data_IF_710061921852
#
_entry.id   IF_710061921852
#
_cell.length_a   1.000
_cell.length_b   1.000
_cell.length_c   1.000
_cell.angle_alpha   90.00
_cell.angle_beta   90.00
_cell.angle_gamma   90.00
#
_symmetry.space_group_name_H-M   'P 1'
#
loop_
_entity.id
_entity.type
_entity.pdbx_description
1 polymer ?
#
# COMPACT_ATOMS: atom_id res chain seq x y z
N UNK A 1 -51.77 25.02 45.46
CA UNK A 1 -51.44 25.47 46.67
C UNK A 1 -50.39 24.69 47.04
N UNK A 2 -49.02 25.29 47.50
CA UNK A 2 -47.94 24.86 48.45
C UNK A 2 -48.45 24.27 49.62
N UNK A 3 -47.38 23.31 50.42
CA UNK A 3 -46.51 24.09 51.53
C UNK A 3 -45.84 22.30 51.70
N UNK A 4 -45.16 21.68 51.66
CA UNK A 4 -44.31 21.25 52.99
C UNK A 4 -44.39 20.02 53.77
N UNK A 5 -43.58 19.35 53.49
CA UNK A 5 -43.14 18.88 55.53
C UNK A 5 -41.52 18.26 54.79
N UNK A 6 -40.67 18.76 55.06
CA UNK A 6 -38.89 17.93 55.10
C UNK A 6 -38.98 16.45 56.32
N UNK A 7 -38.77 15.79 56.34
CA UNK A 7 -37.53 15.28 56.77
C UNK A 7 -36.33 14.43 56.57
N UNK A 8 -35.05 14.43 56.92
CA UNK A 8 -34.20 13.95 57.04
C UNK A 8 -34.19 12.69 58.16
N UNK A 9 -33.59 11.99 57.39
CA UNK A 9 -32.60 10.36 57.83
C UNK A 9 -31.95 9.96 57.06
N UNK A 10 -30.71 10.36 57.68
CA UNK A 10 -29.74 9.50 57.29
C UNK A 10 -29.32 8.53 57.13
N UNK A 11 -29.29 7.52 56.27
CA UNK A 11 -28.80 6.36 56.21
C UNK A 11 -27.54 6.29 55.33
N UNK A 12 -26.40 5.89 55.79
CA UNK A 12 -25.30 5.43 55.20
C UNK A 12 -24.84 3.91 55.20
N UNK A 13 -23.82 3.84 54.08
CA UNK A 13 -24.09 2.71 53.61
C UNK A 13 -24.75 2.01 52.26
N UNK A 14 -23.95 1.40 51.05
CA UNK A 14 -22.67 0.86 50.53
C UNK A 14 -22.98 1.14 49.32
N UNK A 15 -21.46 1.09 49.10
CA UNK A 15 -20.62 0.85 47.30
C UNK A 15 -21.07 0.01 46.52
N UNK A 16 -21.80 0.19 45.48
CA UNK A 16 -21.94 -0.68 43.93
C UNK A 16 -21.43 0.03 42.86
N UNK A 17 -20.43 1.21 42.69
CA UNK A 17 -20.23 1.81 41.51
C UNK A 17 -19.25 1.03 40.91
N UNK A 18 -19.48 0.03 39.98
CA UNK A 18 -19.03 -0.89 39.64
C UNK A 18 -18.21 -0.09 38.08
N UNK A 19 -17.41 -0.60 38.06
CA UNK A 19 -16.52 0.37 36.66
C UNK A 19 -16.95 0.13 35.95
N UNK A 20 -17.65 1.00 34.92
CA UNK A 20 -17.63 1.45 33.88
C UNK A 20 -16.17 1.38 33.36
N UNK A 21 -14.81 0.34 33.49
CA UNK A 21 -13.78 0.40 32.62
C UNK A 21 -13.89 0.16 31.61
N UNK A 22 -14.62 1.42 30.96
CA UNK A 22 -14.35 1.93 29.24
C UNK A 22 -12.61 1.63 29.04
N UNK A 23 -12.39 0.64 28.35
CA UNK A 23 -11.35 0.62 28.05
C UNK A 23 -11.17 1.21 26.43
N UNK A 24 -10.95 2.55 26.45
CA UNK A 24 -11.00 3.38 25.43
C UNK A 24 -9.76 3.11 24.99
N UNK A 25 -9.47 1.37 23.91
CA UNK A 25 -9.14 1.94 22.91
C UNK A 25 -8.19 2.95 22.47
N UNK A 26 -7.38 3.22 22.70
CA UNK A 26 -7.05 4.63 22.23
C UNK A 26 -7.15 4.13 20.53
N UNK A 27 -7.48 5.59 19.49
CA UNK A 27 -6.77 5.33 18.50
C UNK A 27 -5.49 4.78 17.86
N UNK A 28 -5.28 4.15 17.73
CA UNK A 28 -4.14 3.22 17.37
C UNK A 28 -2.74 4.13 16.86
N UNK A 29 -2.19 4.16 17.50
CA UNK A 29 -0.71 4.58 17.76
C UNK A 29 -0.17 3.67 17.23
N UNK A 30 0.34 3.74 15.62
CA UNK A 30 1.23 2.90 15.06
C UNK A 30 2.09 1.98 15.64
N UNK A 31 2.26 1.03 15.77
CA UNK A 31 3.30 0.08 16.85
C UNK A 31 4.88 0.59 16.35
N UNK A 32 5.87 0.66 18.12
CA UNK A 32 6.99 1.50 17.86
C UNK A 32 7.55 0.31 17.11
N UNK A 33 8.54 0.56 16.18
CA UNK A 33 9.84 -0.10 16.07
C UNK A 33 10.82 -0.51 16.93
N UNK A 34 11.54 -2.00 16.84
CA UNK A 34 12.63 -1.53 17.90
C UNK A 34 14.07 -1.32 16.71
N UNK A 35 14.91 -0.86 17.71
CA UNK A 35 15.56 -0.13 16.99
C UNK A 35 16.58 -1.52 16.11
N UNK A 36 16.69 -2.81 16.68
CA UNK A 36 17.31 -3.27 15.93
C UNK A 36 16.51 -3.89 14.58
N UNK A 37 15.46 -3.64 14.15
CA UNK A 37 14.80 -3.91 13.03
C UNK A 37 15.16 -2.43 12.31
N UNK A 38 15.91 -1.59 12.08
CA UNK A 38 16.38 -0.43 11.71
C UNK A 38 17.42 -0.89 10.65
N UNK A 39 17.39 -0.62 9.47
CA UNK A 39 18.53 -0.71 8.57
C UNK A 39 18.88 0.27 8.23
N UNK A 40 20.05 0.82 8.68
CA UNK A 40 20.49 2.25 8.23
C UNK A 40 21.05 2.46 7.13
N UNK A 41 21.72 1.24 6.78
CA UNK A 41 22.56 1.39 5.26
C UNK A 41 21.93 1.81 4.01
N UNK A 42 20.48 1.74 4.37
CA UNK A 42 20.34 2.75 2.77
C UNK A 42 19.87 3.80 2.57
N UNK A 43 20.08 4.70 4.08
CA UNK A 43 19.14 5.88 4.76
C UNK A 43 20.13 6.90 3.49
N UNK A 44 21.51 7.16 3.26
CA UNK A 44 21.55 7.79 2.36
C UNK A 44 20.95 7.99 0.87
N UNK A 45 21.02 7.20 0.20
CA UNK A 45 20.12 6.71 -0.81
C UNK A 45 18.58 7.62 -0.62
N UNK A 46 17.82 6.96 0.59
CA UNK A 46 16.55 7.16 0.30
C UNK A 46 16.14 8.55 1.00
N UNK A 47 17.06 9.14 1.82
CA UNK A 47 17.61 10.74 1.99
C UNK A 47 17.32 11.45 0.68
N UNK A 48 18.02 11.40 -0.26
CA UNK A 48 18.40 12.19 -1.50
C UNK A 48 17.65 11.88 -2.07
N UNK A 49 16.69 10.65 -2.47
CA UNK A 49 15.20 10.54 -3.18
C UNK A 49 14.34 11.16 -3.00
N UNK A 50 13.73 10.75 -1.22
CA UNK A 50 12.99 12.02 -0.58
C UNK A 50 13.64 13.36 -1.29
N UNK A 51 14.07 13.88 -0.74
CA UNK A 51 14.78 15.04 -1.26
C UNK A 51 14.56 15.76 -2.53
N UNK A 52 14.66 14.80 -3.45
CA UNK A 52 14.18 15.16 -4.99
C UNK A 52 12.85 15.42 -5.07
N UNK A 53 12.35 14.22 -4.65
CA UNK A 53 10.74 14.06 -4.69
C UNK A 53 9.73 15.18 -4.24
N UNK A 54 10.04 15.49 -3.34
CA UNK A 54 9.72 16.72 -2.42
C UNK A 54 9.64 17.72 -3.18
N UNK A 55 11.10 17.86 -3.52
CA UNK A 55 11.17 19.31 -3.78
C UNK A 55 10.84 19.31 -5.67
N UNK A 56 10.45 18.67 -6.14
CA UNK A 56 9.80 18.14 -7.33
C UNK A 56 8.19 18.29 -7.18
N UNK A 57 7.83 17.88 -6.20
CA UNK A 57 6.35 18.09 -6.45
C UNK A 57 6.33 19.66 -5.69
N UNK A 58 7.17 20.39 -4.78
CA UNK A 58 6.89 21.74 -4.66
C UNK A 58 7.28 22.74 -5.89
N UNK A 59 8.15 22.39 -6.90
CA UNK A 59 7.85 22.83 -8.16
C UNK A 59 7.03 22.27 -9.12
N UNK A 60 6.20 21.87 -9.11
CA UNK A 60 5.02 21.19 -9.68
C UNK A 60 3.65 21.87 -9.00
N UNK A 61 3.97 23.11 -7.83
CA UNK A 61 2.97 23.56 -7.36
C UNK A 61 1.98 23.37 -6.32
N UNK A 62 2.93 21.47 -6.52
CA UNK A 62 2.08 20.14 -5.60
C UNK A 62 2.59 20.03 -4.50
N UNK A 63 2.56 21.19 -3.69
CA UNK A 63 2.78 21.20 -2.16
C UNK A 63 2.49 19.82 -1.49
N UNK A 64 3.68 19.65 -0.28
CA UNK A 64 3.56 18.08 0.80
C UNK A 64 3.06 18.88 1.85
N UNK A 65 2.60 18.07 2.76
CA UNK A 65 2.45 18.84 4.25
C UNK A 65 3.88 18.64 4.86
N UNK A 66 4.72 18.75 4.29
CA UNK A 66 6.51 17.69 4.55
C UNK A 66 7.44 18.46 3.95
N UNK A 67 8.29 19.25 5.06
CA UNK A 67 9.31 20.09 4.50
C UNK A 67 10.80 19.85 4.82
N UNK A 68 10.62 18.22 5.58
CA UNK A 68 12.07 17.89 5.99
C UNK A 68 11.58 16.26 6.49
N UNK A 69 12.43 15.39 5.98
CA UNK A 69 12.57 14.05 6.53
C UNK A 69 13.51 13.53 7.56
N UNK A 70 13.52 12.81 8.44
CA UNK A 70 13.83 12.16 9.15
C UNK A 70 14.17 10.80 8.97
N UNK A 71 15.03 9.79 9.03
CA UNK A 71 15.07 8.67 8.83
C UNK A 71 16.13 7.70 10.11
N UNK A 72 14.95 6.94 9.96
CA UNK A 72 15.34 5.79 11.14
C UNK A 72 15.03 7.12 12.48
N UNK A 73 14.70 8.08 13.21
CA UNK A 73 14.44 8.59 14.29
C UNK A 73 14.32 7.92 15.68
N UNK A 74 14.97 8.39 16.02
CA UNK A 74 15.08 7.15 18.05
C UNK A 74 13.80 7.43 18.42
N UNK A 75 12.98 8.55 18.65
CA UNK A 75 11.59 8.93 18.98
C UNK A 75 11.21 9.65 17.62
N UNK A 76 9.96 9.55 17.63
CA UNK A 76 8.93 10.43 16.61
C UNK A 76 9.30 11.79 16.76
N UNK A 77 9.47 12.11 15.51
CA UNK A 77 9.51 13.57 15.58
C UNK A 77 8.44 14.31 16.23
N UNK A 78 8.92 15.57 16.79
CA UNK A 78 7.29 16.68 17.21
C UNK A 78 7.06 17.46 15.75
N UNK A 79 7.75 18.23 15.23
CA UNK A 79 7.69 18.72 14.41
C UNK A 79 6.43 18.01 13.22
N UNK A 80 5.29 18.74 13.09
CA UNK A 80 4.73 18.20 12.34
C UNK A 80 4.97 18.46 10.63
N UNK A 81 5.96 18.72 10.60
CA UNK A 81 6.31 18.94 8.53
C UNK A 81 7.04 18.35 8.60
N UNK A 82 7.84 17.23 9.62
CA UNK A 82 8.74 16.07 9.17
C UNK A 82 8.03 15.16 9.00
N UNK A 83 8.44 14.46 7.90
CA UNK A 83 8.17 13.07 7.66
C UNK A 83 9.49 11.99 7.94
N UNK A 84 8.38 11.07 9.36
CA UNK A 84 9.61 10.25 9.80
C UNK A 84 9.36 8.75 8.79
N UNK A 85 11.14 8.56 8.34
CA UNK A 85 10.63 7.31 7.71
C UNK A 85 11.58 6.08 8.03
N UNK A 86 10.68 4.84 8.56
CA UNK A 86 11.64 4.14 9.30
C UNK A 86 11.97 3.06 8.31
N UNK A 87 12.98 2.46 8.05
CA UNK A 87 13.62 1.23 6.62
C UNK A 87 13.79 0.26 7.65
N UNK A 88 12.85 -0.95 7.32
CA UNK A 88 12.47 -1.76 8.39
C UNK A 88 13.49 -3.32 7.61
N UNK A 89 13.87 -4.12 8.67
CA UNK A 89 14.03 -5.26 8.51
C UNK A 89 12.99 -6.27 8.71
N UNK A 90 12.22 -6.64 7.74
CA UNK A 90 11.16 -7.67 7.61
C UNK A 90 11.63 -9.16 8.85
N UNK A 91 10.64 -9.52 9.55
CA UNK A 91 10.90 -11.33 10.09
C UNK A 91 9.64 -11.69 9.48
N UNK A 92 10.33 -13.24 9.55
CA UNK A 92 9.30 -14.12 10.07
C UNK A 92 8.44 -13.97 11.10
N UNK A 93 7.03 -14.56 10.98
CA UNK A 93 5.96 -14.38 11.88
C UNK A 93 6.73 -15.69 13.31
N UNK A 94 6.61 -14.87 14.13
CA UNK A 94 7.19 -15.72 15.30
C UNK A 94 8.84 -16.16 15.07
N UNK A 95 9.51 -15.49 14.16
CA UNK A 95 11.20 -15.58 14.15
C UNK A 95 11.47 -13.87 15.03
N UNK A 96 10.94 -13.46 16.05
CA UNK A 96 11.74 -12.57 16.65
C UNK A 96 11.97 -12.78 17.88
N UNK A 97 13.05 -12.18 18.68
CA UNK A 97 13.79 -12.32 20.12
C UNK A 97 11.94 -11.57 20.88
N UNK A 98 12.28 -11.91 22.07
CA UNK A 98 11.08 -10.95 23.37
C UNK A 98 11.91 -9.52 22.72
N UNK A 99 12.83 -8.63 22.30
CA UNK A 99 12.99 -7.28 22.30
C UNK A 99 12.23 -7.11 21.05
N UNK A 100 11.74 -8.26 20.42
CA UNK A 100 10.94 -7.99 18.91
C UNK A 100 11.92 -7.90 17.63
N UNK A 101 13.49 -8.14 17.66
CA UNK A 101 14.05 -8.26 16.55
C UNK A 101 14.23 -9.61 16.31
N UNK A 102 14.66 -9.29 14.82
CA UNK A 102 14.62 -10.47 13.69
C UNK A 102 15.77 -11.13 14.29
N UNK A 103 15.18 -12.87 14.12
CA UNK A 103 16.46 -13.91 14.55
C UNK A 103 16.72 -14.63 13.08
N UNK A 104 15.83 -14.42 12.09
CA UNK A 104 16.10 -14.38 10.82
C UNK A 104 15.91 -13.61 9.95
N UNK A 105 15.84 -13.70 8.63
CA UNK A 105 15.34 -13.34 7.47
C UNK A 105 14.11 -14.42 7.01
N UNK A 106 13.11 -13.61 6.45
CA UNK A 106 12.04 -14.66 5.42
C UNK A 106 12.92 -15.02 4.86
N UNK A 107 12.27 -16.60 4.74
CA UNK A 107 12.30 -17.33 3.31
C UNK A 107 11.29 -16.94 2.82
N UNK A 108 11.26 -18.18 1.54
CA UNK A 108 10.42 -18.03 0.51
C UNK A 108 9.15 -18.58 0.85
N UNK A 109 8.96 -19.70 1.96
CA UNK A 109 7.87 -20.06 2.46
C UNK A 109 7.06 -19.17 4.00
N UNK A 110 8.01 -18.22 4.58
CA UNK A 110 7.85 -18.01 5.44
C UNK A 110 6.73 -16.47 5.31
N UNK A 111 5.21 -16.13 6.25
CA UNK A 111 4.29 -15.49 6.42
C UNK A 111 5.22 -14.43 7.44
N UNK A 112 5.30 -13.60 7.12
CA UNK A 112 5.93 -11.87 7.95
C UNK A 112 5.44 -11.48 9.28
N UNK A 113 6.02 -11.31 9.78
CA UNK A 113 5.29 -10.48 10.77
C UNK A 113 4.55 -9.21 10.95
N UNK A 114 3.84 -8.68 11.81
CA UNK A 114 2.89 -7.45 11.59
C UNK A 114 4.05 -6.08 11.59
N UNK A 115 5.08 -6.10 12.22
CA UNK A 115 5.95 -4.99 11.56
C UNK A 115 6.71 -4.89 10.51
N UNK A 116 6.71 -5.77 9.64
CA UNK A 116 7.51 -6.26 8.61
C UNK A 116 6.49 -5.38 7.62
N UNK A 117 6.83 -4.65 6.14
CA UNK A 117 6.28 -3.80 5.67
C UNK A 117 6.17 -4.67 4.19
N UNK A 118 5.04 -5.24 3.60
CA UNK A 118 4.45 -5.56 2.77
C UNK A 118 4.55 -4.47 1.95
N UNK A 119 4.57 -4.74 0.45
CA UNK A 119 4.62 -4.04 -0.74
C UNK A 119 5.22 -3.13 -0.87
N UNK A 120 6.98 -2.57 -0.26
CA UNK A 120 7.75 -1.91 -0.36
C UNK A 120 7.93 -0.39 0.69
N UNK A 121 7.31 0.54 0.34
CA UNK A 121 7.15 1.91 1.11
C UNK A 121 5.51 2.38 1.98
N UNK A 122 5.14 2.38 2.36
CA UNK A 122 4.29 2.78 2.85
C UNK A 122 3.75 3.83 3.91
N UNK A 123 3.19 4.74 3.26
CA UNK A 123 2.17 5.99 4.53
C UNK A 123 1.62 5.28 5.40
N UNK A 124 2.57 5.25 7.13
CA UNK A 124 1.64 4.44 7.63
C UNK A 124 0.99 6.04 8.87
N UNK A 125 1.43 6.57 8.71
CA UNK A 125 0.26 7.78 9.48
C UNK A 125 0.28 8.83 8.75
N UNK A 126 -0.93 9.69 8.72
CA UNK A 126 -0.72 11.24 8.20
C UNK A 126 -0.85 12.59 9.18
N UNK A 127 -1.32 12.37 10.17
CA UNK A 127 -1.59 13.31 11.41
C UNK A 127 -0.34 13.28 11.88
N UNK A 128 0.88 12.28 12.04
CA UNK A 128 2.12 12.73 12.44
C UNK A 128 2.86 11.92 11.31
N UNK A 129 3.15 12.76 9.83
CA UNK A 129 3.41 11.97 8.74
C UNK A 129 4.75 10.90 9.07
N UNK A 130 4.41 9.73 8.60
CA UNK A 130 5.24 8.78 8.94
C UNK A 130 5.39 7.54 7.40
N UNK A 131 6.19 7.40 6.96
CA UNK A 131 6.20 6.66 5.79
C UNK A 131 7.11 4.89 6.63
N UNK A 132 6.95 4.12 6.11
CA UNK A 132 7.84 2.56 6.60
C UNK A 132 8.02 1.80 5.76
N UNK A 133 9.51 1.56 4.95
CA UNK A 133 9.65 0.81 3.85
C UNK A 133 10.20 -0.16 4.43
N UNK A 134 10.29 -1.38 3.51
CA UNK A 134 11.11 -2.80 3.82
C UNK A 134 12.58 -1.86 3.12
N UNK A 135 13.48 -2.77 4.51
CA UNK A 135 14.39 -2.50 3.45
C UNK A 135 14.99 -3.44 2.37
N UNK A 136 14.89 -4.45 2.38
CA UNK A 136 14.75 -5.55 0.97
C UNK A 136 14.39 -4.66 -0.33
N UNK A 137 13.58 -4.33 -0.01
CA UNK A 137 12.29 -3.35 -1.13
C UNK A 137 13.88 -2.49 -1.63
N UNK A 138 13.69 -1.35 -0.59
CA UNK A 138 14.61 -0.02 -0.58
C UNK A 138 15.91 -0.35 -1.73
N UNK A 139 16.15 -1.78 -1.02
CA UNK A 139 17.48 -2.42 -1.75
C UNK A 139 17.07 -2.70 -3.59
N UNK A 140 16.02 -3.49 -3.57
CA UNK A 140 15.54 -4.01 -4.77
C UNK A 140 15.34 -2.57 -5.71
N UNK A 141 14.81 -1.79 -5.42
CA UNK A 141 14.71 -0.53 -6.35
C UNK A 141 15.63 0.27 -6.31
N UNK A 142 17.06 0.39 -5.25
CA UNK A 142 18.02 1.44 -5.63
C UNK A 142 18.76 0.50 -6.79
N UNK A 143 18.99 -0.55 -6.39
CA UNK A 143 19.87 -0.95 -7.10
C UNK A 143 18.97 -1.37 -8.76
N UNK A 144 18.12 -1.62 -8.83
CA UNK A 144 17.26 -1.51 -10.47
C UNK A 144 18.26 -2.27 -11.22
N UNK A 145 18.56 -3.58 -11.19
CA UNK A 145 19.64 -4.60 -12.02
C UNK A 145 21.18 -3.57 -12.37
N UNK A 146 21.83 -2.76 -11.67
CA UNK A 146 22.94 -2.69 -11.71
C UNK A 146 23.76 -3.42 -10.84
N UNK A 147 25.47 -3.12 -10.78
CA UNK A 147 25.60 -4.16 -9.60
C UNK A 147 25.35 -2.89 -8.01
N UNK A 148 25.64 -1.96 -8.53
CA UNK A 148 25.94 -0.71 -7.05
C UNK A 148 24.71 -0.53 -7.00
N UNK A 149 24.28 0.09 -5.39
CA UNK A 149 23.19 0.74 -4.90
C UNK A 149 22.96 2.50 -5.30
N UNK A 150 22.49 2.92 -6.32
CA UNK A 150 22.27 4.46 -5.84
C UNK A 150 20.51 4.61 -6.21
N UNK A 151 20.54 6.17 -6.06
CA UNK A 151 19.54 6.65 -6.65
C UNK A 151 19.11 5.95 -7.80
N UNK A 152 17.86 5.64 -7.50
CA UNK A 152 16.85 5.23 -9.14
C UNK A 152 15.90 5.43 -9.26
N UNK A 153 15.38 5.76 -10.84
CA UNK A 153 13.66 6.37 -11.85
C UNK A 153 13.24 5.46 -10.63
N UNK A 154 12.91 3.56 -10.30
CA UNK A 154 12.22 3.11 -9.77
C UNK A 154 12.16 3.43 -8.07
N UNK A 155 13.29 3.84 -7.60
CA UNK A 155 13.27 4.05 -5.91
C UNK A 155 12.53 5.47 -6.06
N UNK A 156 12.66 6.38 -7.23
CA UNK A 156 12.19 7.43 -7.02
C UNK A 156 10.34 7.40 -6.99
N UNK A 157 9.87 7.06 -7.92
CA UNK A 157 8.72 6.19 -8.50
C UNK A 157 7.76 5.80 -7.08
N UNK A 158 8.51 4.97 -6.35
CA UNK A 158 8.06 3.69 -5.44
C UNK A 158 8.04 5.23 -3.75
N UNK A 159 9.02 6.07 -3.63
CA UNK A 159 8.89 7.01 -2.78
C UNK A 159 7.60 8.57 -2.92
N UNK A 160 7.77 8.56 -4.61
CA UNK A 160 7.20 9.41 -4.78
C UNK A 160 5.39 9.47 -4.94
N UNK A 161 5.19 7.54 -5.18
CA UNK A 161 4.16 7.68 -5.20
C UNK A 161 3.50 7.74 -3.62
N UNK A 162 4.49 7.13 -2.14
CA UNK A 162 4.17 7.34 -1.13
C UNK A 162 3.90 8.76 -0.69
N UNK A 163 4.64 9.73 -1.21
CA UNK A 163 4.53 10.75 -1.01
C UNK A 163 3.19 11.29 -1.50
N UNK A 164 2.70 11.15 -2.38
CA UNK A 164 1.28 11.58 -2.90
C UNK A 164 -0.43 11.23 -2.04
N UNK A 165 0.00 10.07 -1.26
CA UNK A 165 -0.84 9.52 -0.08
C UNK A 165 -0.42 10.92 1.27
N UNK A 166 0.65 11.49 1.10
CA UNK A 166 0.60 12.36 1.93
C UNK A 166 -0.09 13.64 1.67
N UNK A 167 -0.02 13.62 0.50
CA UNK A 167 -0.62 15.19 -0.44
C UNK A 167 -2.41 14.72 -0.17
N UNK A 168 -2.37 13.87 -0.03
CA UNK A 168 -3.96 13.46 -0.07
C UNK A 168 -4.87 12.92 1.71
N UNK A 169 -3.60 13.24 2.46
CA UNK A 169 -3.85 12.86 3.72
C UNK A 169 -4.11 11.58 4.13
N UNK A 170 -3.58 10.54 3.23
CA UNK A 170 -4.15 9.07 3.34
C UNK A 170 -2.76 8.40 3.56
N UNK A 171 -3.72 7.32 4.07
CA UNK A 171 -2.02 5.98 4.47
C UNK A 171 -1.94 5.52 3.05
N UNK A 172 -0.83 4.86 2.51
CA UNK A 172 -0.82 3.93 1.83
C UNK A 172 -1.50 2.67 1.69
N UNK A 173 -2.12 2.47 0.65
CA UNK A 173 -2.57 1.38 0.91
C UNK A 173 -2.04 0.26 -0.30
N UNK A 174 -1.64 -0.84 0.13
CA UNK A 174 -0.77 -1.66 -0.67
C UNK A 174 -1.88 -2.88 -1.27
N UNK A 175 -1.93 -3.47 -2.36
CA UNK A 175 -2.45 -4.71 -3.07
C UNK A 175 -2.14 -6.10 -2.03
N UNK A 176 -3.22 -6.35 -1.96
CA UNK A 176 -3.01 -7.65 -0.95
C UNK A 176 -3.30 -7.52 0.19
N UNK A 177 -3.95 -6.36 1.02
CA UNK A 177 -4.16 -6.70 2.55
C UNK A 177 -5.69 -7.58 2.19
N UNK A 178 -5.28 -8.79 3.02
CA UNK A 178 -6.30 -9.54 3.41
C UNK A 178 -6.84 -9.27 4.51
N UNK A 179 -8.27 -8.82 4.68
CA UNK A 179 -9.26 -8.67 5.73
C UNK A 179 -9.53 -10.11 6.41
N UNK A 180 -10.18 -10.08 7.77
CA UNK A 180 -10.81 -11.19 7.82
C UNK A 180 -12.17 -11.73 8.74
N UNK A 181 -12.52 -12.14 8.39
CA UNK A 181 -14.33 -11.75 9.25
C UNK A 181 -14.14 -13.64 10.02
N UNK A 182 -14.17 -13.78 11.45
CA UNK A 182 -14.33 -14.85 12.23
C UNK A 182 -16.13 -14.95 11.92
N UNK A 183 -16.64 -16.75 11.58
CA UNK A 183 -17.71 -16.99 11.02
C UNK A 183 -18.59 -17.24 12.46
N UNK A 184 -17.62 -17.67 13.20
CA UNK A 184 -17.93 -17.56 15.35
C UNK A 184 -18.51 -16.29 15.61
N UNK A 185 -18.44 -15.62 15.22
CA UNK A 185 -18.74 -14.00 15.58
C UNK A 185 -20.45 -13.65 15.26
N UNK A 186 -21.24 -13.20 15.74
CA UNK A 186 -22.71 -12.65 15.92
C UNK A 186 -22.61 -12.23 14.37
N UNK A 187 -24.20 -12.14 13.82
CA UNK A 187 -24.01 -11.50 12.15
C UNK A 187 -24.36 -10.21 12.49
N UNK A 188 -24.66 -9.87 13.32
CA UNK A 188 -24.73 -8.21 13.58
C UNK A 188 -23.23 -7.64 13.65
N UNK A 189 -22.05 -8.47 14.73
CA UNK A 189 -21.20 -7.80 14.65
C UNK A 189 -20.48 -7.94 13.34
N UNK A 190 -20.62 -8.71 12.64
CA UNK A 190 -20.10 -9.39 10.94
C UNK A 190 -20.89 -8.34 9.93
N UNK A 191 -21.73 -7.81 10.17
CA UNK A 191 -21.98 -7.01 9.18
C UNK A 191 -21.53 -5.88 9.70
N UNK A 192 -20.79 -5.26 11.24
CA UNK A 192 -20.71 -4.24 11.17
C UNK A 192 -19.62 -3.85 10.87
N UNK A 193 -18.37 -4.99 10.73
CA UNK A 193 -17.36 -5.13 10.60
C UNK A 193 -17.44 -5.02 8.81
N UNK A 194 -17.75 -5.84 8.15
CA UNK A 194 -18.06 -5.42 6.50
C UNK A 194 -18.73 -3.98 6.04
N UNK A 195 -19.37 -3.35 6.50
CA UNK A 195 -20.06 -2.23 6.72
C UNK A 195 -18.25 -0.92 6.70
N UNK A 196 -17.74 -1.32 7.85
CA UNK A 196 -16.36 -0.35 7.97
C UNK A 196 -15.72 -0.54 6.67
N UNK A 197 -15.53 -1.71 6.70
CA UNK A 197 -14.63 -2.33 5.05
C UNK A 197 -15.42 -1.58 3.58
N UNK A 198 -16.47 -1.11 4.35
CA UNK A 198 -17.26 -0.74 2.95
C UNK A 198 -17.05 0.88 2.23
N UNK A 199 -16.41 1.36 3.32
CA UNK A 199 -15.51 3.01 3.03
C UNK A 199 -15.09 2.75 2.00
N UNK A 200 -15.22 4.01 1.26
CA UNK A 200 -14.93 4.34 -0.39
C UNK A 200 -13.13 4.41 -0.32
N UNK A 201 -12.30 3.41 -0.61
CA UNK A 201 -10.93 3.50 -1.06
C UNK A 201 -11.22 3.52 -2.74
N UNK A 202 -11.56 5.16 -3.12
CA UNK A 202 -11.51 5.01 -4.79
C UNK A 202 -10.03 4.53 -5.47
N UNK A 203 -10.26 3.63 -6.22
CA UNK A 203 -9.63 3.33 -7.43
C UNK A 203 -8.59 4.53 -8.03
N UNK A 204 -9.58 5.84 -7.80
CA UNK A 204 -9.43 6.69 -8.69
C UNK A 204 -8.32 7.83 -7.76
N UNK A 205 -7.92 7.84 -6.33
CA UNK A 205 -7.50 8.08 -5.56
C UNK A 205 -5.33 7.38 -5.89
N UNK A 206 -5.28 6.07 -6.11
CA UNK A 206 -4.75 5.51 -6.58
C UNK A 206 -3.81 5.96 -7.72
N UNK A 207 -5.06 6.13 -8.83
CA UNK A 207 -4.40 6.24 -10.07
C UNK A 207 -3.92 7.89 -10.22
N UNK A 208 -4.57 8.55 -9.27
CA UNK A 208 -4.23 10.32 -9.13
C UNK A 208 -2.64 10.17 -8.54
N UNK A 209 -2.78 9.39 -7.82
CA UNK A 209 -1.57 9.14 -6.72
C UNK A 209 -0.14 8.37 -7.55
N UNK A 210 -0.51 7.61 -8.99
CA UNK A 210 0.61 7.46 -9.56
C UNK A 210 0.49 8.37 -10.63
N UNK A 211 -0.60 9.04 -11.00
CA UNK A 211 -0.57 10.25 -11.71
C UNK A 211 0.48 11.43 -11.54
N UNK A 212 0.56 11.94 -9.90
CA UNK A 212 1.32 12.64 -9.69
C UNK A 212 2.29 12.31 -9.63
N UNK A 213 2.83 10.71 -9.45
CA UNK A 213 4.60 10.08 -9.54
C UNK A 213 5.03 10.20 -10.76
N UNK A 214 4.33 9.91 -11.60
CA UNK A 214 4.61 9.66 -13.45
C UNK A 214 4.71 11.91 -13.41
N UNK A 215 4.04 12.51 -13.18
CA UNK A 215 4.76 13.97 -13.11
C UNK A 215 6.17 14.30 -12.47
N UNK A 216 6.08 13.15 -11.41
CA UNK A 216 7.34 13.43 -10.71
C UNK A 216 8.43 13.14 -11.37
N UNK A 217 8.40 11.84 -11.81
CA UNK A 217 9.56 10.94 -13.00
C UNK A 217 9.75 12.19 -14.14
N UNK A 218 8.72 12.53 -15.10
CA UNK A 218 8.76 13.09 -16.21
C UNK A 218 9.86 14.13 -15.65
N UNK A 219 9.42 15.09 -14.87
CA UNK A 219 10.51 16.27 -14.18
C UNK A 219 11.94 16.36 -13.93
N UNK A 220 11.94 14.82 -13.38
CA UNK A 220 13.48 14.46 -12.94
C UNK A 220 14.20 13.55 -13.15
N UNK A 221 13.73 12.81 -14.83
CA UNK A 221 14.41 11.82 -15.74
C UNK A 221 15.41 12.57 -16.65
N UNK A 222 15.59 13.76 -16.92
CA UNK A 222 16.72 14.17 -17.83
C UNK A 222 17.48 14.77 -16.93
N UNK A 223 17.26 14.87 -15.38
CA UNK A 223 18.31 15.35 -14.41
C UNK A 223 19.34 14.61 -13.51
N UNK A 224 20.04 15.17 -13.28
CA UNK A 224 21.34 14.07 -12.68
C UNK A 224 20.34 13.88 -10.94
N UNK A 225 20.74 12.49 -10.76
CA UNK A 225 21.13 11.17 -11.31
C UNK A 225 20.58 10.62 -12.38
N UNK A 226 19.45 11.09 -12.66
CA UNK A 226 18.62 10.02 -13.39
C UNK A 226 19.27 9.80 -15.01
N UNK A 227 20.17 11.08 -15.04
CA UNK A 227 20.29 11.34 -16.63
C UNK A 227 22.01 10.15 -16.30
N UNK A 228 21.95 9.65 -17.24
CA UNK A 228 23.23 8.84 -17.56
C UNK A 228 23.66 9.77 -18.55
N UNK A 229 25.15 10.35 -18.09
CA UNK A 229 26.14 11.41 -18.88
C UNK A 229 26.46 10.69 -19.90
N UNK A 230 26.57 9.07 -20.11
CA UNK A 230 27.24 8.81 -21.39
C UNK A 230 26.29 8.59 -22.66
N UNK A 231 25.21 8.59 -21.91
CA UNK A 231 24.23 8.09 -23.39
C UNK A 231 23.17 9.90 -24.10
N UNK A 232 22.83 9.67 -25.16
CA UNK A 232 22.03 10.83 -25.40
C UNK A 232 20.61 11.26 -24.34
N UNK A 233 20.06 12.02 -24.69
CA UNK A 233 18.83 12.61 -23.81
C UNK A 233 18.06 11.71 -23.89
N UNK A 234 17.87 11.36 -25.03
CA UNK A 234 16.78 10.23 -25.41
C UNK A 234 16.75 8.88 -24.75
N UNK A 235 18.49 8.19 -24.94
CA UNK A 235 18.82 7.28 -24.56
C UNK A 235 19.29 6.89 -22.90
N UNK A 236 18.94 8.21 -22.45
CA UNK A 236 19.18 8.27 -20.89
C UNK A 236 17.54 8.03 -20.39
N UNK A 237 16.82 8.27 -21.40
CA UNK A 237 15.14 8.29 -20.68
C UNK A 237 14.86 6.11 -20.99
N UNK A 238 15.40 5.98 -21.99
CA UNK A 238 15.51 4.33 -22.39
C UNK A 238 16.09 3.83 -21.37
N UNK A 239 17.03 4.08 -21.18
CA UNK A 239 17.81 3.40 -19.70
C UNK A 239 16.86 3.62 -18.67
N UNK A 240 16.80 4.60 -18.10
CA UNK A 240 15.60 4.57 -17.11
C UNK A 240 14.29 3.43 -17.01
N UNK A 241 13.38 3.42 -18.21
CA UNK A 241 12.76 2.44 -18.73
C UNK A 241 13.05 0.96 -18.69
N UNK A 242 14.20 0.85 -19.25
CA UNK A 242 15.07 -0.62 -18.24
C UNK A 242 15.05 -0.71 -17.15
N UNK A 243 15.40 0.43 -16.41
CA UNK A 243 15.59 0.18 -14.77
C UNK A 243 14.23 0.37 -13.87
N UNK A 244 13.41 0.83 -14.77
CA UNK A 244 11.38 0.07 -14.21
C UNK A 244 11.82 -0.62 -14.04
N UNK A 245 11.84 -1.52 -15.63
CA UNK A 245 11.42 -3.28 -15.93
C UNK A 245 12.20 -3.90 -14.91
N UNK A 246 13.44 -3.69 -14.67
CA UNK A 246 14.59 -4.77 -14.09
C UNK A 246 13.75 -4.53 -12.49
N UNK A 247 14.04 -3.47 -11.93
CA UNK A 247 13.19 -3.36 -10.85
C UNK A 247 11.68 -3.72 -10.58
N UNK A 248 10.80 -3.73 -11.68
CA UNK A 248 9.53 -4.60 -11.71
C UNK A 248 9.88 -6.32 -11.58
N UNK A 249 11.24 -6.79 -12.04
CA UNK A 249 11.49 -8.24 -12.28
C UNK A 249 12.01 -8.69 -11.03
N UNK A 250 13.13 -7.92 -10.13
CA UNK A 250 13.73 -7.93 -9.07
C UNK A 250 12.49 -8.13 -8.30
N UNK A 251 11.64 -7.20 -8.01
CA UNK A 251 10.28 -7.03 -7.13
C UNK A 251 9.22 -7.87 -7.13
N UNK A 252 9.10 -8.54 -8.58
CA UNK A 252 8.06 -9.73 -8.58
C UNK A 252 8.81 -11.44 -7.68
N UNK A 253 10.70 -10.85 -8.03
CA UNK A 253 11.11 -11.77 -8.38
C UNK A 253 10.92 -12.12 -6.24
N UNK A 254 11.18 -10.85 -5.43
CA UNK A 254 11.58 -11.29 -4.16
C UNK A 254 10.01 -11.19 -3.62
N UNK A 255 8.88 -10.63 -4.29
CA UNK A 255 7.70 -10.97 -3.99
C UNK A 255 6.73 -12.56 -4.25
N UNK A 256 7.09 -12.74 -5.40
CA UNK A 256 6.01 -13.89 -5.75
C UNK A 256 6.86 -14.91 -4.49
N UNK A 257 7.75 -14.95 -4.27
CA UNK A 257 8.70 -15.33 -3.06
C UNK A 257 7.94 -15.36 -1.54
N UNK A 258 7.39 -14.30 -1.53
CA UNK A 258 5.89 -13.89 -0.41
C UNK A 258 5.00 -14.14 -0.70
N UNK A 259 3.94 -13.98 -1.39
CA UNK A 259 2.77 -13.89 -1.82
C UNK A 259 1.99 -15.08 -2.22
N UNK A 260 3.37 -15.97 -3.39
CA UNK A 260 2.92 -17.53 -3.14
C UNK A 260 2.63 -18.53 -1.76
N UNK A 261 2.93 -17.64 -0.91
CA UNK A 261 2.93 -18.88 -0.05
C UNK A 261 2.35 -18.28 1.70
N UNK A 262 2.15 -16.87 1.34
CA UNK A 262 2.07 -16.16 2.84
C UNK A 262 0.46 -15.75 2.80
N UNK A 263 -0.65 -15.40 1.84
CA UNK A 263 -1.77 -14.96 1.87
C UNK A 263 -2.86 -15.99 2.19
N UNK A 264 -3.65 -15.91 3.33
CA UNK A 264 -4.82 -17.11 3.02
C UNK A 264 -5.78 -16.51 2.12
N UNK A 265 -6.15 -18.11 1.27
CA UNK A 265 -6.56 -17.87 0.23
C UNK A 265 -7.84 -17.07 0.42
N UNK A 266 -8.47 -15.87 -0.62
CA UNK A 266 -9.73 -15.24 -0.19
C UNK A 266 -10.67 -16.42 -0.92
N UNK A 267 -11.77 -15.33 -0.31
CA UNK A 267 -13.18 -15.98 -0.73
C UNK A 267 -13.29 -16.01 -2.33
N UNK A 268 -14.01 -17.44 -2.63
CA UNK A 268 -13.59 -17.75 -4.30
C UNK A 268 -14.48 -16.26 -4.99
N UNK A 269 -15.29 -15.85 -4.45
CA UNK A 269 -16.04 -14.67 -5.29
C UNK A 269 -15.43 -13.37 -5.01
N UNK A 270 -13.84 -13.29 -5.13
CA UNK A 270 -12.78 -12.15 -5.36
C UNK A 270 -11.57 -12.65 -6.54
N UNK A 271 -12.61 -14.02 -6.63
CA UNK A 271 -11.48 -14.66 -8.10
C UNK A 271 -12.72 -14.80 -9.23
N UNK A 272 -11.93 -13.51 -10.46
CA UNK A 272 -12.46 -13.40 -10.97
C UNK A 272 -12.64 -14.75 -12.22
N UNK A 273 -13.43 -15.04 -12.96
CA UNK A 273 -13.35 -16.05 -13.92
C UNK A 273 -13.47 -16.08 -15.62
N UNK A 274 -14.25 -14.88 -15.55
CA UNK A 274 -13.59 -14.23 -16.91
C UNK A 274 -13.27 -12.80 -17.20
N UNK A 275 -12.66 -12.49 -18.35
CA UNK A 275 -12.61 -11.27 -18.61
C UNK A 275 -13.45 -10.53 -19.77
N UNK A 276 -13.59 -9.20 -19.94
CA UNK A 276 -14.79 -8.57 -19.00
C UNK A 276 -15.64 -9.19 -17.90
N UNK A 277 -15.53 -9.67 -16.83
CA UNK A 277 -16.99 -10.73 -15.71
C UNK A 277 -18.09 -9.54 -16.45
N UNK A 278 -18.96 -10.37 -16.46
CA UNK A 278 -20.44 -9.70 -16.61
C UNK A 278 -21.25 -9.55 -15.50
N UNK A 279 -21.10 -8.27 -15.37
CA UNK A 279 -22.54 -7.68 -14.26
C UNK A 279 -23.18 -8.56 -13.18
N UNK A 280 -23.73 -9.45 -13.77
CA UNK A 280 -24.69 -10.91 -13.24
C UNK A 280 -23.97 -11.84 -12.54
N UNK A 281 -22.41 -11.97 -13.65
CA UNK A 281 -21.38 -12.52 -12.47
C UNK A 281 -21.24 -11.94 -11.35
N UNK A 282 -21.06 -10.58 -11.21
CA UNK A 282 -20.48 -9.62 -9.96
C UNK A 282 -21.59 -9.91 -8.77
N UNK A 283 -22.62 -9.62 -9.53
CA UNK A 283 -23.57 -9.52 -8.36
C UNK A 283 -23.99 -10.62 -7.53
N UNK A 284 -23.88 -11.83 -8.46
CA UNK A 284 -23.88 -13.26 -7.84
C UNK A 284 -22.90 -13.47 -7.17
N UNK A 285 -21.53 -12.90 -7.20
CA UNK A 285 -20.48 -13.08 -6.36
C UNK A 285 -20.65 -12.40 -5.29
N UNK A 286 -21.16 -11.19 -5.20
CA UNK A 286 -21.48 -10.27 -4.37
C UNK A 286 -22.09 -11.22 -2.91
N UNK A 287 -23.38 -10.96 -3.67
CA UNK A 287 -24.41 -11.81 -3.04
C UNK A 287 -23.91 -13.50 -2.21
N UNK A 288 -23.07 -13.85 -2.83
CA UNK A 288 -22.23 -15.26 -2.58
C UNK A 288 -21.29 -15.28 -1.25
N UNK A 289 -20.38 -13.91 -1.23
CA UNK A 289 -19.78 -13.38 -0.33
C UNK A 289 -21.00 -13.13 0.57
N UNK A 290 -21.19 -12.28 0.41
CA UNK A 290 -22.39 -11.65 1.90
C UNK A 290 -23.16 -12.71 2.17
N UNK A 291 -23.58 -14.11 1.91
CA UNK A 291 -24.22 -14.99 2.21
C UNK A 291 -23.31 -15.64 2.76
N UNK A 292 -22.43 -16.02 2.45
CA UNK A 292 -21.34 -17.04 3.14
C UNK A 292 -20.91 -16.44 4.67
N UNK A 293 -20.46 -15.12 4.66
CA UNK A 293 -20.18 -13.80 5.84
C UNK A 293 -21.27 -14.29 6.73
N UNK A 294 -22.26 -14.15 5.78
CA UNK A 294 -23.49 -13.76 7.30
C UNK A 294 -24.07 -15.64 8.04
N UNK A 295 -24.65 -15.97 7.12
CA UNK A 295 -24.75 -17.64 7.03
C UNK A 295 -24.30 -18.36 7.64
N UNK A 296 -22.47 -18.10 7.74
CA UNK A 296 -21.36 -19.31 8.18
C UNK A 296 -21.58 -19.43 9.53
N UNK A 297 -20.82 -20.41 10.38
CA UNK A 297 -21.38 -20.95 11.46
C UNK A 297 -19.92 -20.97 12.12
N UNK A 298 -19.11 -21.46 11.51
CA UNK A 298 -17.49 -21.27 12.45
C UNK A 298 -16.83 -21.34 11.18
N UNK A 299 -15.20 -20.82 11.51
CA UNK A 299 -14.15 -20.80 10.60
C UNK A 299 -13.85 -19.14 10.17
N UNK A 300 -12.87 -18.81 8.93
CA UNK A 300 -12.14 -17.51 8.89
C UNK A 300 -12.55 -17.84 7.47
N UNK A 301 -13.48 -16.27 6.71
CA UNK A 301 -13.73 -15.96 5.69
C UNK A 301 -12.58 -14.76 5.41
N UNK A 302 -11.60 -14.99 4.52
CA UNK A 302 -10.55 -14.13 3.90
C UNK A 302 -10.93 -13.50 2.76
N UNK A 303 -11.22 -11.74 2.92
CA UNK A 303 -11.17 -10.97 2.03
C UNK A 303 -10.46 -9.84 1.93
N UNK A 304 -10.64 -9.49 0.15
CA UNK A 304 -10.02 -8.20 0.30
C UNK A 304 -10.63 -7.55 1.03
N UNK A 305 -9.56 -6.63 1.86
CA UNK A 305 -10.07 -5.16 2.80
C UNK A 305 -10.30 -4.19 1.39
N UNK A 306 -10.17 -3.22 1.99
CA UNK A 306 -10.16 -1.92 1.69
C UNK A 306 -9.85 -1.47 0.26
N UNK A 307 -10.51 -2.04 -1.25
CA UNK A 307 -9.97 -2.18 -2.22
C UNK A 307 -8.43 -2.67 -2.64
N UNK A 308 -8.59 -3.83 -3.00
CA UNK A 308 -7.14 -4.95 -3.16
C UNK A 308 -7.44 -4.09 -4.74
N UNK A 309 -7.97 -3.34 -5.21
CA UNK A 309 -8.64 -2.74 -6.99
C UNK A 309 -7.20 -2.58 -7.43
N UNK A 310 -5.87 -1.86 -6.44
CA UNK A 310 -4.52 -1.80 -7.10
C UNK A 310 -3.65 -2.75 -7.70
N UNK A 311 -3.19 -2.49 -8.82
CA UNK A 311 -1.81 -3.28 -9.42
C UNK A 311 -1.02 -3.58 -8.16
N UNK A 312 -0.26 -4.64 -8.20
CA UNK A 312 0.37 -4.44 -7.42
C UNK A 312 1.80 -3.65 -7.86
N UNK A 313 3.27 -3.38 -7.23
CA UNK A 313 4.46 -2.62 -7.53
C UNK A 313 4.96 -2.89 -8.72
N UNK A 314 5.28 -4.10 -8.61
CA UNK A 314 5.72 -4.75 -10.28
C UNK A 314 5.30 -4.25 -11.36
N UNK A 315 3.62 -4.00 -11.48
CA UNK A 315 2.85 -3.62 -12.71
C UNK A 315 2.92 -2.69 -12.87
N UNK A 316 2.67 -1.57 -11.59
CA UNK A 316 2.86 -0.12 -11.22
C UNK A 316 4.50 0.14 -11.88
N UNK A 317 5.58 -0.45 -12.01
CA UNK A 317 6.34 0.06 -12.51
C UNK A 317 7.17 0.06 -14.00
N UNK A 318 6.07 -1.46 -14.17
CA UNK A 318 5.64 -1.54 -15.70
C UNK A 318 4.93 -0.28 -16.42
N UNK A 319 3.90 0.06 -15.74
CA UNK A 319 3.10 1.07 -16.54
C UNK A 319 3.74 2.58 -16.58
N UNK A 320 4.76 2.74 -15.22
CA UNK A 320 5.59 3.70 -15.88
C UNK A 320 6.69 3.54 -16.91
N UNK A 321 7.48 2.79 -16.88
CA UNK A 321 8.21 2.13 -18.00
C UNK A 321 7.55 2.66 -19.55
N UNK A 322 6.51 1.95 -20.05
CA UNK A 322 5.64 2.42 -20.98
C UNK A 322 4.95 3.62 -20.85
N UNK A 323 4.33 4.39 -20.12
CA UNK A 323 4.37 5.57 -19.98
C UNK A 323 5.42 6.56 -20.57
N UNK A 324 6.52 6.35 -19.76
CA UNK A 324 7.86 7.28 -20.35
C UNK A 324 8.07 6.93 -22.02
N UNK A 325 8.03 5.80 -22.32
CA UNK A 325 8.45 5.97 -23.73
C UNK A 325 7.77 6.89 -24.83
N UNK A 326 6.35 7.56 -24.93
CA UNK A 326 6.29 8.55 -25.52
C UNK A 326 7.49 9.90 -25.25
N UNK A 327 7.11 9.66 -23.96
CA UNK A 327 8.25 11.11 -23.71
C UNK A 327 9.75 10.47 -24.35
N UNK A 328 10.26 9.52 -24.28
CA UNK A 328 11.90 9.27 -24.84
C UNK A 328 11.28 9.18 -26.30
N UNK A 329 10.64 9.14 -26.69
CA UNK A 329 10.36 9.22 -28.60
C UNK A 329 10.20 10.94 -29.15
N UNK A 330 9.53 11.60 -27.62
CA UNK A 330 9.46 13.11 -28.47
C UNK A 330 10.81 13.88 -28.61
N UNK A 331 11.79 13.05 -27.78
CA UNK A 331 12.89 13.70 -27.60
C UNK A 331 13.85 13.60 -28.48
N UNK A 332 14.77 15.00 -28.85
CA UNK A 332 15.76 15.16 -30.03
C UNK A 332 16.27 13.58 -30.69
N UNK A 333 16.64 13.45 -31.65
CA UNK A 333 17.97 12.06 -32.06
C UNK A 333 18.53 13.06 -32.84
N UNK A 334 20.33 13.02 -32.57
CA UNK A 334 20.99 13.66 -33.24
C UNK A 334 21.67 12.57 -33.78
N UNK A 335 22.21 12.57 -35.09
CA UNK A 335 23.41 11.79 -35.87
C UNK A 335 24.67 11.17 -35.33
N UNK A 336 25.02 10.33 -34.89
CA UNK A 336 26.30 9.55 -33.89
C UNK A 336 25.75 9.73 -32.24
N UNK A 337 25.04 10.28 -31.91
CA UNK A 337 24.46 9.86 -30.35
C UNK A 337 24.53 8.33 -29.75
N UNK A 338 25.31 8.14 -28.80
CA UNK A 338 25.10 7.01 -28.33
C UNK A 338 23.54 6.48 -28.05
N UNK A 339 22.92 5.81 -29.26
CA UNK A 339 20.85 5.38 -29.07
C UNK A 339 21.08 4.25 -28.02
N UNK A 340 21.11 4.65 -26.44
CA UNK A 340 20.44 3.04 -26.10
C UNK A 340 19.15 2.36 -26.50
N UNK A 341 19.38 1.32 -26.89
CA UNK A 341 17.65 0.31 -27.08
C UNK A 341 17.75 -0.11 -25.94
N UNK A 342 16.13 -0.42 -25.53
CA UNK A 342 15.86 -0.95 -24.32
C UNK A 342 16.15 -2.39 -24.80
N UNK A 343 17.10 -3.37 -23.64
CA UNK A 343 17.10 -4.44 -23.82
C UNK A 343 16.74 -5.03 -22.91
N UNK A 344 16.20 -4.63 -21.79
CA UNK A 344 15.13 -5.59 -20.82
C UNK A 344 13.95 -5.88 -21.50
N UNK A 345 13.86 -6.75 -22.69
CA UNK A 345 12.65 -7.40 -23.06
C UNK A 345 12.49 -8.41 -22.27
N UNK A 346 11.84 -8.04 -21.15
CA UNK A 346 10.96 -9.07 -20.79
C UNK A 346 9.44 -8.30 -20.37
N UNK A 347 8.68 -9.29 -21.09
CA UNK A 347 6.94 -9.01 -21.10
C UNK A 347 6.79 -7.18 -22.07
N UNK A 348 7.36 -7.26 -23.02
CA UNK A 348 6.41 -6.37 -24.61
C UNK A 348 5.33 -6.96 -25.05
N UNK A 349 5.28 -8.43 -24.91
CA UNK A 349 4.30 -9.36 -25.69
C UNK A 349 3.28 -9.60 -24.75
N UNK A 350 3.45 -9.79 -22.95
CA UNK A 350 2.38 -10.16 -22.61
C UNK A 350 1.85 -8.60 -21.42
N UNK A 351 2.37 -7.42 -21.63
CA UNK A 351 2.42 -6.26 -20.71
C UNK A 351 0.93 -5.96 -21.08
N UNK A 352 0.48 -5.67 -22.37
CA UNK A 352 -1.03 -5.48 -22.75
C UNK A 352 -1.70 -6.21 -22.21
N UNK A 353 -1.49 -7.68 -22.05
CA UNK A 353 -2.58 -8.86 -22.14
C UNK A 353 -2.46 -8.41 -20.34
N UNK A 354 -1.42 -8.44 -19.48
CA UNK A 354 -1.24 -7.87 -18.37
C UNK A 354 -2.29 -7.21 -17.51
N UNK A 355 -2.08 -6.04 -18.29
CA UNK A 355 -2.40 -4.75 -17.83
C UNK A 355 -3.83 -4.65 -18.01
N UNK A 356 -4.13 -5.61 -19.61
CA UNK A 356 -6.00 -5.64 -19.54
C UNK A 356 -6.44 -6.40 -18.38
N UNK A 357 -5.71 -7.77 -18.36
CA UNK A 357 -6.27 -8.43 -17.35
C UNK A 357 -6.29 -7.84 -15.69
N UNK A 358 -5.42 -7.02 -15.16
CA UNK A 358 -5.56 -6.31 -14.11
C UNK A 358 -6.38 -5.33 -14.21
N UNK A 359 -6.23 -4.36 -14.97
CA UNK A 359 -7.47 -3.43 -15.60
C UNK A 359 -8.90 -3.99 -15.20
N UNK A 360 -9.04 -5.21 -16.01
CA UNK A 360 -10.30 -5.66 -15.38
C UNK A 360 -10.80 -6.67 -14.56
N UNK A 361 -9.53 -6.80 -13.72
CA UNK A 361 -9.75 -7.15 -12.43
C UNK A 361 -10.02 -6.11 -11.43
N UNK A 362 -9.20 -4.90 -11.19
CA UNK A 362 -9.65 -3.87 -10.83
C UNK A 362 -10.81 -3.38 -10.88
N UNK A 363 -11.46 -3.38 -12.47
CA UNK A 363 -13.26 -3.09 -12.80
C UNK A 363 -14.04 -4.41 -11.72
N UNK A 364 -13.90 -5.21 -12.33
CA UNK A 364 -13.97 -6.59 -11.10
C UNK A 364 -14.55 -6.26 -9.76
N UNK A 365 -13.23 -5.57 -9.05
CA UNK A 365 -13.26 -5.46 -7.84
C UNK A 365 -13.55 -4.95 -7.11
N UNK A 366 -13.82 -3.08 -8.40
CA UNK A 366 -14.70 -2.21 -7.40
C UNK A 366 -16.13 -2.51 -7.77
N UNK A 367 -16.62 -3.04 -8.76
CA UNK A 367 -17.84 -3.64 -9.12
C UNK A 367 -18.83 -4.17 -7.78
N UNK A 368 -17.72 -5.16 -7.64
CA UNK A 368 -18.14 -6.59 -6.66
C UNK A 368 -18.17 -5.83 -5.33
N UNK A 369 -17.46 -4.96 -4.81
CA UNK A 369 -16.69 -4.15 -3.41
C UNK A 369 -18.43 -3.28 -3.82
N UNK A 370 -18.43 -2.44 -4.45
CA UNK A 370 -20.03 -1.75 -4.39
C UNK A 370 -21.06 -2.65 -4.56
N UNK A 371 -21.17 -3.74 -4.85
CA UNK A 371 -22.62 -4.51 -4.99
C UNK A 371 -22.58 -5.22 -3.60
N UNK A 372 -21.63 -5.41 -3.32
CA UNK A 372 -21.33 -6.12 -1.61
C UNK A 372 -21.64 -5.12 -0.77
N UNK A 373 -21.55 -3.66 -0.84
CA UNK A 373 -21.46 -2.78 0.21
C UNK A 373 -23.26 -2.21 -0.29
N UNK A 374 -23.60 -2.34 -1.21
CA UNK A 374 -25.26 -2.08 -1.94
C UNK A 374 -25.87 -2.96 -0.89
N UNK A 375 -25.59 -4.01 -0.66
CA UNK A 375 -26.33 -4.96 -0.03
C UNK A 375 -26.57 -5.01 1.44
N UNK A 376 -24.96 -4.93 1.87
CA UNK A 376 -24.64 -4.69 3.21
C UNK A 376 -25.51 -3.44 3.73
N UNK A 377 -25.37 -2.57 3.20
CA UNK A 377 -26.37 -1.29 3.36
C UNK A 377 -27.90 -1.02 3.13
N UNK A 378 -28.25 -2.30 2.54
CA UNK A 378 -29.62 -2.35 2.21
C UNK A 378 -30.50 -3.00 3.70
N UNK A 379 -31.93 -3.11 3.49
CA UNK A 379 -33.02 -3.06 4.83
C UNK A 379 -32.62 -4.55 5.06
N UNK A 380 -32.33 -5.69 4.09
CA UNK A 380 -32.16 -7.18 4.40
C UNK A 380 -30.79 -7.36 3.68
N UNK A 381 -29.54 -7.35 4.63
CA UNK A 381 -28.38 -7.89 3.64
C UNK A 381 -28.13 -9.48 3.24
N UNK A 382 -28.91 -10.39 4.23
CA UNK A 382 -29.55 -12.04 3.93
C UNK A 382 -30.30 -12.35 3.19
N UNK A 383 -31.13 -11.33 2.43
CA UNK A 383 -32.13 -11.81 1.63
C UNK A 383 -31.91 -12.29 0.45
N UNK A 384 -32.39 -13.72 -0.14
CA UNK A 384 -31.94 -14.68 -0.83
C UNK A 384 -30.51 -15.32 -0.24
N UNK A 385 -30.47 -15.60 0.63
CA UNK A 385 -29.19 -16.41 1.01
C UNK A 385 -30.00 -17.47 1.72
N UNK A 386 -30.00 -18.64 0.91
CA UNK A 386 -30.42 -19.72 0.84
C UNK A 386 -29.27 -20.94 1.48
#
# INVERSE_FOLDING_TARGET
MCLKAFSAATVSLCLLALGALASAQDASSAPKIPSCRLDSSKNAILQATLKRAIGAYAAMGKQLPVSKVAINPVSPSADPQTLDVYVVLDAPKGATDAGGCATRTPGEADAVDPLSVLGGCVVAAVDRPEMRCSSSAVQVFAKAGRSEERESIALLYVVAHELGHLKQRRLGEYAGRVEQIDLGTAPSARIDALREACDPVSLKVEEETDAMSFDVLVKLVGEAPYREPILSERGSVYSNIDQLALASNGWQLLNARRDFVSKPKVHPSFEPQNFPTPDKEIEKNAKTFVCAALKGKKGTIYYPGRSISHPPMEQRLQRMAEKLKPVAEGLPTKPGDPNFKPVAILQGDLGPILTFIYRETGVYMKSLQNKICTRLNGPRPDAGCT
#
